data_IF_767559136139
#
_entry.id   IF_767559136139
#
_cell.length_a   1.000
_cell.length_b   1.000
_cell.length_c   1.000
_cell.angle_alpha   90.00
_cell.angle_beta   90.00
_cell.angle_gamma   90.00
#
_symmetry.space_group_name_H-M   'P 1'
#
loop_
_entity.id
_entity.type
_entity.pdbx_description
1 polymer ?
#
# COMPACT_ATOMS: atom_id res chain seq x y z
N UNK A 1 -13.00 61.58 8.22
CA UNK A 1 -13.72 60.01 7.57
C UNK A 1 -13.45 59.62 6.38
N UNK A 2 -12.38 60.39 5.72
CA UNK A 2 -12.17 60.32 4.14
C UNK A 2 -10.79 59.81 4.16
N UNK A 3 -10.12 59.80 5.44
CA UNK A 3 -8.45 58.92 5.59
C UNK A 3 -8.89 57.44 5.81
N UNK A 4 -9.74 56.77 6.37
CA UNK A 4 -10.24 56.00 6.65
C UNK A 4 -10.76 55.05 6.00
N UNK A 5 -11.38 55.29 5.08
CA UNK A 5 -11.95 54.74 3.89
C UNK A 5 -10.83 54.64 2.69
N UNK A 6 -10.07 55.18 2.41
CA UNK A 6 -8.91 55.12 1.55
C UNK A 6 -8.25 54.01 2.23
N UNK A 7 -7.73 53.93 3.30
CA UNK A 7 -7.26 52.53 4.08
C UNK A 7 -8.05 51.19 3.59
N UNK A 8 -8.81 51.80 3.92
CA UNK A 8 -10.01 50.21 4.03
C UNK A 8 -9.91 49.86 2.10
N UNK A 9 -9.78 50.88 1.33
CA UNK A 9 -9.92 50.45 -0.03
C UNK A 9 -8.38 49.44 -0.74
N UNK A 10 -7.58 50.27 0.30
CA UNK A 10 -6.84 49.51 -0.30
C UNK A 10 -6.12 48.31 0.31
N UNK A 11 -6.33 47.72 1.47
CA UNK A 11 -6.41 46.58 2.24
C UNK A 11 -7.41 45.52 1.48
N UNK A 12 -8.22 46.03 0.89
CA UNK A 12 -9.08 44.98 -0.03
C UNK A 12 -8.64 44.62 -1.17
N UNK A 13 -7.81 45.47 -2.34
CA UNK A 13 -7.17 45.22 -2.79
C UNK A 13 -5.73 44.71 -3.33
N UNK A 14 -5.05 44.68 -1.99
CA UNK A 14 -4.01 44.02 -1.58
C UNK A 14 -4.18 42.53 -1.55
N UNK A 15 -5.36 42.48 -0.71
CA UNK A 15 -5.81 41.10 -0.51
C UNK A 15 -6.18 40.46 -1.42
N UNK A 16 -7.07 40.67 -2.69
CA UNK A 16 -7.36 40.28 -3.66
C UNK A 16 -6.29 39.97 -4.71
N UNK A 17 -5.21 40.79 -4.72
CA UNK A 17 -4.08 40.67 -5.58
C UNK A 17 -3.07 39.59 -5.16
N UNK A 18 -3.32 39.62 -3.72
CA UNK A 18 -2.61 38.34 -2.88
C UNK A 18 -3.36 36.77 -3.35
N UNK A 19 -4.40 37.06 -3.87
CA UNK A 19 -5.07 35.66 -3.75
C UNK A 19 -5.54 35.32 -5.23
N UNK A 20 -5.13 36.48 -6.16
CA UNK A 20 -5.09 36.07 -7.46
C UNK A 20 -3.90 35.60 -7.51
N UNK A 21 -2.51 36.46 -7.06
CA UNK A 21 -1.13 35.21 -6.97
C UNK A 21 -0.80 34.50 -6.67
N UNK A 22 -2.07 33.62 -5.91
CA UNK A 22 -1.97 32.49 -5.09
C UNK A 22 -2.11 31.54 -6.38
N UNK A 23 -1.03 30.82 -6.90
CA UNK A 23 -0.51 29.96 -7.98
C UNK A 23 -1.99 28.73 -7.55
N UNK A 24 -2.86 28.16 -8.32
CA UNK A 24 -3.67 26.93 -8.25
C UNK A 24 -2.31 25.60 -7.75
N UNK A 25 -2.96 25.37 -6.82
CA UNK A 25 -1.99 24.34 -5.94
C UNK A 25 -2.62 22.95 -6.67
N UNK A 26 -2.37 23.22 -8.10
CA UNK A 26 -2.59 21.50 -8.36
C UNK A 26 -1.64 20.78 -7.65
N UNK A 27 -2.34 19.71 -7.55
CA UNK A 27 -2.08 18.22 -7.08
C UNK A 27 -0.31 17.81 -7.86
N UNK A 28 0.42 18.36 -7.57
CA UNK A 28 2.03 18.15 -8.35
C UNK A 28 1.85 16.47 -8.48
N UNK A 29 1.56 15.62 -9.51
CA UNK A 29 1.91 14.51 -9.93
C UNK A 29 3.42 14.33 -10.22
N UNK A 30 3.93 13.34 -9.25
CA UNK A 30 5.43 13.11 -9.03
C UNK A 30 6.34 13.51 -10.50
N UNK A 31 7.32 13.86 -10.55
CA UNK A 31 8.01 14.33 -11.60
C UNK A 31 8.09 12.25 -12.11
N UNK A 32 7.48 12.34 -13.84
CA UNK A 32 7.71 11.13 -14.47
C UNK A 32 9.36 11.06 -14.39
N UNK A 33 9.85 9.93 -13.61
CA UNK A 33 11.44 9.55 -13.77
C UNK A 33 11.62 8.85 -15.15
N UNK A 34 11.91 9.59 -15.79
CA UNK A 34 12.36 9.44 -17.35
C UNK A 34 13.98 8.83 -17.33
N UNK A 35 13.67 7.82 -17.19
CA UNK A 35 15.02 7.17 -18.21
C UNK A 35 16.56 7.26 -17.38
N UNK A 36 16.65 7.31 -16.26
CA UNK A 36 17.77 6.54 -15.42
C UNK A 36 17.48 5.02 -15.13
N UNK A 37 18.58 4.39 -15.86
CA UNK A 37 18.51 2.47 -15.42
C UNK A 37 19.25 2.61 -14.44
N UNK A 38 19.00 2.81 -13.76
CA UNK A 38 19.63 2.46 -12.03
C UNK A 38 19.91 0.49 -12.52
N UNK A 39 21.27 0.91 -12.26
CA UNK A 39 21.71 -0.31 -12.11
C UNK A 39 21.33 -1.12 -11.00
N UNK A 40 20.37 -1.76 -11.03
CA UNK A 40 19.86 -2.03 -9.77
C UNK A 40 20.46 -3.64 -9.36
N UNK A 41 21.25 -3.48 -7.94
CA UNK A 41 22.66 -4.81 -7.97
C UNK A 41 21.60 -6.08 -7.68
N UNK A 42 20.61 -5.92 -6.49
CA UNK A 42 19.83 -6.96 -5.90
C UNK A 42 18.93 -6.49 -5.29
N UNK A 43 17.58 -6.90 -5.90
CA UNK A 43 16.21 -6.46 -4.57
C UNK A 43 16.08 -7.74 -4.45
N UNK A 44 16.21 -8.07 -3.37
CA UNK A 44 16.39 -9.32 -2.06
C UNK A 44 14.58 -9.06 -1.37
N UNK A 45 13.48 -9.15 -1.87
CA UNK A 45 12.39 -8.94 -1.43
C UNK A 45 11.73 -10.09 -0.30
N UNK A 46 11.68 -9.49 0.62
CA UNK A 46 11.75 -10.67 1.73
C UNK A 46 10.54 -10.89 2.10
N UNK A 47 9.71 -9.90 1.46
CA UNK A 47 8.14 -10.49 1.54
C UNK A 47 7.12 -9.55 0.62
N UNK A 48 7.38 -10.39 -0.10
CA UNK A 48 6.11 -10.36 -1.49
C UNK A 48 5.14 -10.85 -1.85
N UNK A 49 4.14 -10.14 -1.40
CA UNK A 49 3.03 -10.26 -1.69
C UNK A 49 2.21 -11.45 -2.66
N UNK A 50 2.96 -11.63 -3.49
CA UNK A 50 2.72 -12.39 -4.67
C UNK A 50 2.93 -13.67 -4.05
N UNK A 51 1.77 -14.67 -4.80
CA UNK A 51 1.62 -16.05 -4.06
C UNK A 51 2.81 -16.69 -4.72
N UNK A 52 4.00 -17.39 -4.29
CA UNK A 52 5.02 -18.32 -4.83
C UNK A 52 3.90 -19.43 -5.38
N UNK A 53 4.98 -19.62 -6.35
CA UNK A 53 4.23 -21.30 -7.03
C UNK A 53 4.82 -21.97 -6.33
N UNK A 54 4.14 -23.27 -5.40
CA UNK A 54 5.05 -24.30 -5.10
C UNK A 54 5.85 -25.53 -5.21
N UNK A 55 5.73 -25.03 -7.08
CA UNK A 55 6.60 -25.91 -8.43
C UNK A 55 7.53 -25.65 -8.05
N UNK A 56 7.91 -24.34 -8.20
CA UNK A 56 9.70 -23.31 -7.77
C UNK A 56 10.08 -23.34 -6.91
N UNK A 57 9.63 -24.56 -5.74
CA UNK A 57 10.05 -24.21 -4.31
C UNK A 57 10.89 -25.36 -4.32
N UNK A 58 12.02 -25.04 -3.69
CA UNK A 58 13.09 -26.35 -3.81
C UNK A 58 13.09 -27.28 -2.67
N UNK A 59 11.92 -27.37 -1.50
CA UNK A 59 10.79 -27.82 -0.64
C UNK A 59 9.42 -28.40 -1.07
N UNK A 60 9.30 -29.39 -0.38
CA UNK A 60 7.82 -29.13 -0.56
C UNK A 60 7.00 -28.56 0.36
N UNK A 61 6.22 -27.93 -0.47
CA UNK A 61 5.14 -26.79 0.67
C UNK A 61 3.95 -27.31 -0.08
N UNK A 62 2.97 -26.74 1.63
CA UNK A 62 1.67 -27.02 1.47
C UNK A 62 1.16 -25.85 1.56
N UNK A 63 0.27 -25.07 0.68
CA UNK A 63 -0.39 -24.22 0.74
C UNK A 63 -2.19 -23.73 1.25
N UNK A 64 -2.49 -23.30 2.46
CA UNK A 64 -3.79 -23.23 2.53
C UNK A 64 -4.06 -21.91 2.70
N UNK A 65 -5.32 -21.53 1.75
CA UNK A 65 -5.60 -20.23 1.51
C UNK A 65 -6.74 -19.85 2.72
N UNK A 66 -7.10 -18.57 2.79
CA UNK A 66 -8.07 -18.28 3.62
C UNK A 66 -9.82 -18.75 2.85
N UNK A 67 -9.95 -19.17 1.72
CA UNK A 67 -10.79 -19.46 1.21
C UNK A 67 -11.46 -20.80 1.38
N UNK A 68 -10.29 -21.78 1.43
CA UNK A 68 -10.46 -23.17 1.66
C UNK A 68 -10.36 -23.59 3.16
N UNK A 69 -9.99 -22.66 4.20
CA UNK A 69 -10.46 -22.84 5.65
C UNK A 69 -11.61 -22.64 5.47
N UNK A 70 -11.96 -21.10 5.11
CA UNK A 70 -13.60 -21.02 5.24
C UNK A 70 -14.46 -21.99 4.63
N UNK A 71 -13.97 -22.81 3.45
CA UNK A 71 -15.20 -23.79 2.83
C UNK A 71 -15.06 -25.50 3.39
N UNK A 72 -13.92 -25.52 4.99
CA UNK A 72 -14.42 -26.92 5.38
C UNK A 72 -15.12 -26.16 6.46
N UNK A 73 -15.75 -25.34 7.12
CA UNK A 73 -16.32 -25.37 8.05
C UNK A 73 -16.25 -25.42 9.45
N UNK A 74 -14.74 -26.02 9.24
CA UNK A 74 -14.03 -26.07 10.44
C UNK A 74 -13.62 -25.08 11.49
N UNK A 75 -14.48 -25.02 12.81
CA UNK A 75 -14.34 -24.09 13.78
C UNK A 75 -12.70 -23.62 13.95
N UNK A 76 -11.83 -24.55 14.15
CA UNK A 76 -10.54 -24.64 14.78
C UNK A 76 -9.58 -25.09 13.38
N UNK A 77 -8.37 -24.05 13.12
CA UNK A 77 -7.26 -24.45 12.25
C UNK A 77 -6.72 -25.46 12.47
N UNK A 78 -6.28 -25.96 13.86
CA UNK A 78 -5.64 -27.22 14.07
C UNK A 78 -6.61 -28.75 13.67
N UNK A 79 -8.00 -28.64 13.42
CA UNK A 79 -9.13 -29.65 13.17
C UNK A 79 -8.86 -29.81 11.61
N UNK A 80 -8.36 -28.76 11.12
CA UNK A 80 -7.68 -28.66 9.46
C UNK A 80 -6.74 -29.65 8.97
N UNK A 81 -5.42 -28.97 9.88
CA UNK A 81 -4.11 -29.29 9.93
C UNK A 81 -3.79 -30.92 10.14
N UNK A 82 -5.01 -31.83 10.99
CA UNK A 82 -5.11 -32.76 11.20
C UNK A 82 -5.36 -33.70 10.28
N UNK A 83 -6.59 -33.63 9.43
CA UNK A 83 -6.91 -33.70 7.99
C UNK A 83 -5.43 -33.75 6.92
N UNK A 84 -4.45 -33.38 6.89
CA UNK A 84 -3.40 -32.93 5.58
C UNK A 84 -2.77 -34.40 6.00
N UNK A 85 -2.62 -35.47 5.22
CA UNK A 85 -1.90 -36.63 5.44
C UNK A 85 -0.30 -36.58 5.93
N UNK A 86 0.41 -35.45 5.44
CA UNK A 86 2.00 -35.32 5.46
C UNK A 86 2.34 -34.79 7.25
N UNK A 87 0.37 -34.80 8.00
CA UNK A 87 1.14 -33.79 9.17
C UNK A 87 0.61 -34.91 10.19
N UNK A 88 -0.04 -36.40 9.67
CA UNK A 88 -0.55 -36.72 10.47
C UNK A 88 -0.01 -38.11 11.65
N UNK A 89 1.99 -37.71 11.49
CA UNK A 89 2.42 -38.27 13.07
C UNK A 89 3.25 -37.03 13.73
N UNK A 90 2.25 -36.22 13.21
CA UNK A 90 2.85 -34.63 14.54
C UNK A 90 1.29 -34.63 15.47
N UNK A 91 1.86 -35.12 16.48
CA UNK A 91 1.17 -34.56 17.47
C UNK A 91 0.95 -33.06 17.92
N UNK A 92 -0.18 -32.96 18.01
CA UNK A 92 -0.52 -31.33 18.21
C UNK A 92 -0.71 -31.58 20.30
N UNK A 93 -0.56 -30.91 20.79
CA UNK A 93 -0.61 -31.03 22.05
C UNK A 93 -1.79 -30.31 23.39
#
# INVERSE_FOLDING_TARGET
>A
MLLKRKYLFGTTILAGVIAATAAPAFAQTAPAQDGESTQVEEVVVTGSRIRRDPTTAPTPLIQVSQEQLLSTGLSTVIDYLATIPALSNSVVP
#
